data_IF_302718473201
#
_entry.id   IF_302718473201
#
_cell.length_a   1.000
_cell.length_b   1.000
_cell.length_c   1.000
_cell.angle_alpha   90.00
_cell.angle_beta   90.00
_cell.angle_gamma   90.00
#
_symmetry.space_group_name_H-M   'P 1'
#
loop_
_entity.id
_entity.type
_entity.pdbx_description
1 polymer ?
#
# COMPACT_ATOMS: atom_id res chain seq x y z
N UNK A 1 -28.12 -16.32 -4.11
CA UNK A 1 -27.36 -15.30 -2.93
C UNK A 1 -28.37 -14.68 -2.82
N UNK A 2 -28.78 -14.13 -1.72
CA UNK A 2 -29.12 -12.92 -0.75
C UNK A 2 -28.26 -12.19 -0.12
N UNK A 3 -27.90 -11.27 -1.16
CA UNK A 3 -26.17 -10.20 -1.00
C UNK A 3 -26.65 -9.57 0.11
N UNK A 4 -25.48 -9.45 1.10
CA UNK A 4 -25.39 -8.64 2.52
C UNK A 4 -24.31 -7.32 2.22
N UNK A 5 -25.13 -6.52 2.11
CA UNK A 5 -24.54 -5.03 1.60
C UNK A 5 -23.87 -4.36 2.63
N UNK A 6 -23.95 -4.42 4.06
CA UNK A 6 -23.27 -4.07 5.53
C UNK A 6 -22.13 -5.33 5.48
N UNK A 7 -21.92 -6.31 4.75
CA UNK A 7 -20.59 -7.06 4.81
C UNK A 7 -19.77 -6.89 3.55
N UNK A 8 -20.39 -6.73 2.16
CA UNK A 8 -19.20 -5.85 1.83
C UNK A 8 -18.63 -4.53 1.38
N UNK A 9 -19.66 -3.80 2.26
CA UNK A 9 -19.15 -2.13 3.00
C UNK A 9 -17.79 -2.63 3.57
N UNK A 10 -17.92 -3.48 4.53
CA UNK A 10 -16.92 -3.76 5.49
C UNK A 10 -15.63 -4.15 4.65
N UNK A 11 -15.88 -5.02 4.39
CA UNK A 11 -14.70 -6.03 3.36
C UNK A 11 -14.28 -4.67 2.87
N UNK A 12 -14.73 -3.88 1.69
CA UNK A 12 -14.20 -3.33 0.95
C UNK A 12 -13.24 -2.11 1.86
N UNK A 13 -14.12 -1.90 3.19
CA UNK A 13 -13.45 -0.55 4.03
C UNK A 13 -12.08 -1.03 4.44
N UNK A 14 -11.82 -2.20 5.27
CA UNK A 14 -11.06 -2.99 5.40
C UNK A 14 -10.04 -3.36 4.53
N UNK A 15 -10.45 -3.72 3.02
CA UNK A 15 -9.39 -3.89 1.88
C UNK A 15 -8.44 -2.29 2.06
N UNK A 16 -9.47 -1.16 1.96
CA UNK A 16 -8.95 0.01 1.86
C UNK A 16 -7.62 0.15 2.99
N UNK A 17 -8.02 0.05 3.82
CA UNK A 17 -7.12 0.47 5.15
C UNK A 17 -6.03 -0.50 4.98
N UNK A 18 -5.69 -1.70 4.71
CA UNK A 18 -4.65 -2.75 4.64
C UNK A 18 -3.78 -1.80 3.58
N UNK A 19 -4.43 -1.95 2.08
CA UNK A 19 -3.52 -1.08 1.18
C UNK A 19 -2.98 -0.07 1.74
N UNK A 20 -3.31 1.09 2.50
CA UNK A 20 -3.14 2.30 2.71
C UNK A 20 -2.03 2.14 3.66
N UNK A 21 -2.33 0.76 5.01
CA UNK A 21 -1.46 0.63 5.58
C UNK A 21 -0.13 -0.03 5.06
N UNK A 22 -0.05 -0.79 4.17
CA UNK A 22 1.15 -1.75 3.34
C UNK A 22 1.73 -0.25 2.40
N UNK A 23 1.21 0.47 1.88
CA UNK A 23 1.76 2.05 1.47
C UNK A 23 2.64 2.84 2.06
N UNK A 24 2.30 3.36 3.84
CA UNK A 24 2.75 4.05 4.16
C UNK A 24 4.39 3.27 5.07
N UNK A 25 4.13 1.81 4.66
CA UNK A 25 5.01 0.91 5.00
C UNK A 25 6.42 0.99 4.47
N UNK A 26 6.08 0.98 3.11
CA UNK A 26 6.66 0.96 1.60
C UNK A 26 7.62 2.84 1.75
N UNK A 27 6.55 3.82 2.17
CA UNK A 27 7.12 5.01 2.71
C UNK A 27 7.57 5.61 3.58
N UNK A 28 8.07 4.46 4.63
CA UNK A 28 8.72 4.48 5.65
C UNK A 28 10.16 4.04 5.66
N UNK A 29 10.12 2.60 4.68
CA UNK A 29 11.06 1.89 4.10
C UNK A 29 12.08 2.74 3.49
N UNK A 30 11.41 3.74 2.23
CA UNK A 30 11.90 4.28 1.00
C UNK A 30 12.55 5.35 1.80
N UNK A 31 11.86 6.34 2.80
CA UNK A 31 12.03 7.64 3.80
C UNK A 31 13.62 6.96 4.70
N UNK A 32 13.47 5.92 5.26
CA UNK A 32 15.07 5.38 6.29
C UNK A 32 15.97 5.13 5.10
N UNK A 33 16.07 4.40 4.08
CA UNK A 33 16.53 4.25 2.99
C UNK A 33 17.41 5.40 2.70
N UNK A 34 16.77 6.70 2.49
CA UNK A 34 17.11 8.00 1.65
C UNK A 34 18.40 8.46 2.94
N UNK A 35 17.80 8.58 4.12
CA UNK A 35 18.79 8.74 5.22
C UNK A 35 19.92 7.94 5.18
N UNK A 36 19.90 6.56 5.30
CA UNK A 36 21.19 6.03 5.10
C UNK A 36 22.14 6.00 3.85
N UNK A 37 21.51 6.67 2.70
CA UNK A 37 22.21 7.34 1.01
C UNK A 37 22.82 8.58 2.03
N UNK A 38 22.17 9.32 2.37
CA UNK A 38 22.54 10.94 2.78
C UNK A 38 23.80 10.63 3.83
N UNK A 39 23.88 10.02 5.07
CA UNK A 39 24.83 9.63 5.86
C UNK A 39 25.90 9.53 5.19
N UNK A 40 26.10 8.13 4.07
CA UNK A 40 27.03 7.48 3.39
C UNK A 40 27.80 8.21 2.34
N UNK A 41 26.77 8.95 1.82
CA UNK A 41 27.44 10.39 0.54
C UNK A 41 28.00 11.71 1.50
N UNK A 42 27.27 12.25 2.95
CA UNK A 42 28.13 13.03 3.57
C UNK A 42 29.10 13.20 4.09
N UNK A 43 29.26 11.75 4.62
CA UNK A 43 30.59 11.35 4.93
C UNK A 43 31.80 11.37 3.99
N UNK A 44 31.31 10.65 2.53
CA UNK A 44 32.08 11.34 1.21
C UNK A 44 32.37 12.86 0.96
N UNK A 45 31.57 13.14 0.95
CA UNK A 45 31.44 14.70 0.42
C UNK A 45 32.38 15.92 1.72
N UNK A 46 32.10 15.19 2.70
CA UNK A 46 32.90 16.23 3.82
C UNK A 46 34.12 15.75 4.68
N UNK A 47 34.47 14.32 3.88
CA UNK A 47 35.95 14.24 3.92
C UNK A 47 36.01 13.42 5.31
N UNK A 48 34.96 13.14 6.03
CA UNK A 48 34.45 12.46 7.30
C UNK A 48 35.23 10.97 7.13
N UNK A 49 35.83 10.48 8.68
CA UNK A 49 35.87 9.28 8.82
C UNK A 49 34.67 7.92 8.48
N UNK A 50 34.82 7.10 7.92
CA UNK A 50 33.52 6.18 7.86
C UNK A 50 33.09 5.81 9.53
N UNK A 51 33.49 5.98 10.23
CA UNK A 51 33.11 5.68 11.89
C UNK A 51 32.07 6.63 12.12
N UNK A 52 31.86 7.72 11.69
CA UNK A 52 31.28 8.77 11.99
C UNK A 52 29.79 8.52 11.79
N UNK A 53 29.02 8.33 12.55
CA UNK A 53 27.94 8.55 12.70
C UNK A 53 27.37 6.56 12.73
N UNK A 54 28.25 5.76 12.53
CA UNK A 54 28.32 4.49 12.06
C UNK A 54 27.28 3.66 13.02
N UNK A 55 27.44 3.49 14.10
CA UNK A 55 26.48 2.84 15.22
C UNK A 55 24.86 3.43 15.27
N UNK A 56 24.73 4.81 14.57
CA UNK A 56 23.52 5.55 14.30
C UNK A 56 22.66 4.57 12.66
N UNK A 57 23.84 4.28 12.01
CA UNK A 57 23.55 3.78 10.37
C UNK A 57 23.33 2.02 11.15
N UNK A 58 23.82 1.69 11.63
CA UNK A 58 22.87 0.22 12.26
C UNK A 58 21.66 0.25 12.70
N UNK A 59 21.35 1.12 13.61
CA UNK A 59 20.56 1.27 14.41
C UNK A 59 19.20 1.34 13.44
N UNK A 60 19.37 2.42 12.36
CA UNK A 60 18.27 2.62 11.05
C UNK A 60 17.93 1.50 10.64
N UNK A 61 19.49 0.93 9.97
CA UNK A 61 19.49 -0.27 9.22
C UNK A 61 18.85 -1.47 9.78
N UNK A 62 19.17 -1.80 11.09
CA UNK A 62 18.02 -2.55 11.65
C UNK A 62 16.44 -2.32 11.90
N UNK A 63 16.14 -1.51 12.13
CA UNK A 63 15.00 -0.97 11.99
C UNK A 63 13.81 -0.86 10.73
N UNK A 64 14.99 -0.73 9.70
CA UNK A 64 14.47 -1.06 8.02
C UNK A 64 14.35 -2.27 8.20
N UNK A 65 14.83 -3.54 8.54
CA UNK A 65 15.09 -4.74 8.39
C UNK A 65 13.71 -4.90 9.56
N UNK A 66 13.28 -4.46 10.68
CA UNK A 66 11.91 -4.50 11.22
C UNK A 66 10.57 -4.01 10.14
N UNK A 67 11.16 -2.88 9.48
CA UNK A 67 9.75 -2.75 8.77
C UNK A 67 9.35 -3.69 7.35
N UNK A 68 10.50 -3.86 6.80
CA UNK A 68 10.32 -5.21 5.79
C UNK A 68 9.36 -6.40 6.87
N UNK A 69 9.52 -6.95 7.84
CA UNK A 69 8.82 -7.96 8.23
C UNK A 69 8.57 -7.98 8.85
N UNK A 70 7.55 -6.60 9.22
CA UNK A 70 6.33 -6.14 9.17
C UNK A 70 5.71 -5.91 8.40
N UNK A 71 5.94 -5.50 6.98
CA UNK A 71 5.60 -5.38 5.90
C UNK A 71 5.17 -6.94 5.49
N UNK A 72 5.76 -7.84 5.09
CA UNK A 72 5.08 -9.12 4.78
C UNK A 72 4.26 -9.72 6.25
N UNK A 73 4.23 -9.51 6.83
CA UNK A 73 2.98 -10.07 8.17
C UNK A 73 1.36 -9.10 6.99
N UNK A 74 1.64 -7.78 7.06
CA UNK A 74 0.50 -7.17 6.69
C UNK A 74 0.11 -7.66 5.11
N UNK A 75 0.83 -7.52 3.92
CA UNK A 75 0.73 -8.69 3.10
C UNK A 75 -0.16 -9.71 3.35
N UNK A 76 0.53 -10.82 4.32
CA UNK A 76 -0.12 -11.80 4.84
C UNK A 76 -1.58 -12.12 4.78
N UNK A 77 -2.07 -11.02 6.15
CA UNK A 77 -2.50 -10.53 7.00
C UNK A 77 -4.23 -10.43 5.70
N UNK A 78 -3.51 -9.16 5.02
CA UNK A 78 -4.28 -9.36 3.77
C UNK A 78 -4.89 -10.06 2.64
N UNK A 79 -3.95 -11.19 2.32
CA UNK A 79 -4.22 -12.21 1.84
C UNK A 79 -5.53 -13.48 2.19
N UNK A 80 -4.64 -13.39 3.95
CA UNK A 80 -5.84 -14.31 4.70
C UNK A 80 -7.51 -13.71 4.89
N UNK A 81 -7.60 -11.96 4.74
CA UNK A 81 -8.91 -11.41 4.86
C UNK A 81 -9.56 -11.65 3.80
N UNK A 82 -8.50 -11.72 2.38
CA UNK A 82 -9.36 -11.67 1.24
C UNK A 82 -9.69 -13.41 1.20
N UNK A 83 -9.05 -14.39 1.71
CA UNK A 83 -9.83 -15.48 1.34
C UNK A 83 -10.94 -15.98 2.12
N UNK A 84 -10.85 -15.46 3.29
CA UNK A 84 -12.06 -15.32 4.16
C UNK A 84 -13.44 -14.49 3.82
N UNK A 85 -13.09 -13.43 2.95
CA UNK A 85 -13.98 -12.60 2.16
C UNK A 85 -14.99 -13.55 1.31
N UNK A 86 -13.94 -14.13 0.32
CA UNK A 86 -14.38 -14.79 -0.63
C UNK A 86 -15.03 -16.22 -0.53
N UNK A 87 -14.75 -17.02 1.24
CA UNK A 87 -15.47 -18.08 1.87
C UNK A 87 -17.05 -17.86 2.26
N UNK A 88 -17.07 -16.34 2.42
CA UNK A 88 -18.30 -15.85 3.25
C UNK A 88 -18.74 -15.14 1.70
N UNK A 89 -18.58 -15.48 0.55
CA UNK A 89 -19.05 -14.80 -0.39
C UNK A 89 -19.39 -13.33 -0.51
N UNK A 90 -18.57 -12.28 0.03
CA UNK A 90 -18.47 -10.98 0.46
C UNK A 90 -17.79 -10.51 -0.36
N UNK A 91 -18.16 -9.52 -1.40
CA UNK A 91 -17.64 -8.62 -2.31
C UNK A 91 -16.77 -7.79 -1.58
N UNK A 92 -15.55 -7.03 -2.21
CA UNK A 92 -14.62 -5.93 -1.75
C UNK A 92 -14.04 -5.12 -3.46
N UNK A 93 -14.19 -3.90 -2.74
CA UNK A 93 -13.62 -3.13 -3.91
C UNK A 93 -12.20 -1.98 -3.07
N UNK A 94 -11.40 -2.20 -3.42
CA UNK A 94 -10.23 -1.13 -3.14
C UNK A 94 -11.04 0.32 -3.40
N UNK A 95 -12.05 0.72 -4.25
CA UNK A 95 -12.62 2.09 -3.87
C UNK A 95 -13.84 1.45 -3.00
N UNK A 96 -13.22 2.17 -1.84
CA UNK A 96 -14.22 1.80 -0.79
C UNK A 96 -16.05 2.37 -1.21
N UNK A 97 -17.15 1.44 -0.71
CA UNK A 97 -18.77 1.54 -0.64
C UNK A 97 -19.12 3.03 -0.71
N UNK A 98 -18.13 3.97 -0.27
CA UNK A 98 -18.54 5.51 0.60
C UNK A 98 -18.57 6.38 -1.05
N UNK A 99 -18.61 5.92 -2.20
CA UNK A 99 -18.92 6.67 -3.46
C UNK A 99 -20.14 6.58 -3.33
N UNK A 100 -21.57 7.64 -2.62
CA UNK A 100 -22.69 7.62 -3.06
C UNK A 100 -22.33 7.71 -4.49
N UNK A 101 -22.66 7.05 -5.49
CA UNK A 101 -22.63 7.65 -7.13
C UNK A 101 -23.71 8.01 -7.62
N UNK A 102 -24.65 9.54 -6.83
CA UNK A 102 -25.23 10.36 -7.78
C UNK A 102 -24.77 11.52 -8.24
N UNK A 103 -23.76 11.32 -9.09
CA UNK A 103 -23.43 12.07 -10.30
C UNK A 103 -22.35 11.66 -10.98
N UNK A 104 -22.88 10.91 -11.88
CA UNK A 104 -22.18 10.60 -13.23
C UNK A 104 -20.80 10.24 -13.31
N UNK A 105 -20.27 8.65 -13.36
CA UNK A 105 -19.44 8.13 -14.51
C UNK A 105 -20.09 6.98 -15.21
N UNK A 106 -20.40 7.55 -16.19
CA UNK A 106 -20.57 6.70 -17.39
C UNK A 106 -19.33 6.53 -17.77
N UNK A 107 -18.86 5.37 -18.05
CA UNK A 107 -17.27 5.09 -18.68
C UNK A 107 -17.76 5.78 -20.54
N UNK A 108 -16.73 6.52 -21.18
CA UNK A 108 -17.18 7.02 -21.87
C UNK A 108 -16.62 5.47 -22.59
N UNK A 109 -17.35 5.10 -23.16
CA UNK A 109 -17.55 4.27 -24.61
C UNK A 109 -17.17 5.10 -25.80
N UNK A 110 -15.78 5.12 -26.46
CA UNK A 110 -15.88 5.33 -28.08
C UNK A 110 -16.52 4.55 -28.72
N UNK A 111 -17.67 5.50 -28.94
CA UNK A 111 -18.68 5.11 -30.04
C UNK A 111 -17.49 4.83 -31.07
N UNK A 112 -18.05 3.47 -31.24
CA UNK A 112 -17.30 3.33 -33.16
C UNK A 112 -18.25 3.91 -34.06
N UNK A 113 -17.75 4.67 -34.55
CA UNK A 113 -17.80 5.29 -35.62
C UNK A 113 -18.07 4.46 -37.14
N UNK A 114 -19.39 3.85 -37.27
CA UNK A 114 -19.69 2.68 -38.10
C UNK A 114 -19.54 3.52 -39.57
N UNK A 115 -18.09 3.19 -40.17
CA UNK A 115 -17.77 3.49 -41.64
C UNK A 115 -18.84 2.86 -42.79
N UNK A 116 -20.11 4.15 -42.67
CA UNK A 116 -20.93 4.01 -43.86
C UNK A 116 -20.03 4.41 -45.32
N UNK A 117 -19.65 3.15 -46.42
CA UNK A 117 -19.81 3.47 -47.33
C UNK A 117 -19.88 3.90 -48.60
#
# INVERSE_FOLDING_TARGET
>A
MNRNPKADDFASVTAAELQTFEQILDQAIASGGQVLITLSAGRTSANLAAAIGQKGAERLAAALQGLLTVRGHVVDAHRYLERDARAMGMNWSLFAPLEDKDGSTVPDRPTRTATLT
#
